data_IF_840247778168
#
_entry.id   IF_840247778168
#
_cell.length_a   1.000
_cell.length_b   1.000
_cell.length_c   1.000
_cell.angle_alpha   90.00
_cell.angle_beta   90.00
_cell.angle_gamma   90.00
#
_symmetry.space_group_name_H-M   'P 1'
#
loop_
_entity.id
_entity.type
_entity.pdbx_description
1 polymer ?
#
# COMPACT_ATOMS: atom_id res chain seq x y z
N UNK A 1 6.36 6.37 5.56
CA UNK A 1 8.21 6.43 6.06
C UNK A 1 8.26 6.76 7.78
N UNK A 2 7.25 7.69 8.18
CA UNK A 2 8.04 8.63 9.93
C UNK A 2 7.30 7.26 10.39
N UNK A 3 6.12 6.46 10.03
CA UNK A 3 5.66 5.41 11.15
C UNK A 3 6.59 4.28 11.40
N UNK A 4 7.39 3.66 10.22
CA UNK A 4 8.07 3.03 10.12
C UNK A 4 9.30 2.86 11.19
N UNK A 5 10.17 4.32 10.84
CA UNK A 5 10.92 4.51 11.80
C UNK A 5 10.81 4.89 13.22
N UNK A 6 9.78 5.69 13.44
CA UNK A 6 8.81 5.47 15.20
C UNK A 6 8.79 4.02 15.65
N UNK A 7 7.95 3.03 14.68
CA UNK A 7 8.32 2.00 15.50
C UNK A 7 9.42 0.82 15.01
N UNK A 8 10.35 1.31 14.22
CA UNK A 8 11.77 0.62 14.74
C UNK A 8 12.35 1.65 15.73
N UNK A 9 12.39 2.64 16.09
CA UNK A 9 13.10 3.35 17.24
C UNK A 9 12.35 3.63 18.83
N UNK A 10 10.93 2.29 18.45
CA UNK A 10 10.58 2.07 19.78
C UNK A 10 10.93 0.52 20.25
N UNK A 11 11.50 0.05 19.16
CA UNK A 11 12.05 -1.20 19.13
C UNK A 11 11.40 -2.31 18.55
N UNK A 12 10.57 -2.05 17.71
CA UNK A 12 9.73 -3.13 16.97
C UNK A 12 10.34 -3.67 15.52
N UNK A 13 10.33 -4.61 15.41
CA UNK A 13 10.93 -5.83 13.72
C UNK A 13 9.95 -4.77 12.84
N UNK A 14 10.18 -3.66 11.86
CA UNK A 14 9.40 -3.74 10.73
C UNK A 14 9.73 -4.30 9.48
N UNK A 15 8.85 -5.03 8.92
CA UNK A 15 9.28 -5.69 7.42
C UNK A 15 8.03 -4.83 6.47
N UNK A 16 8.93 -4.51 5.14
CA UNK A 16 8.33 -4.17 4.32
C UNK A 16 8.07 -4.92 3.09
N UNK A 17 6.30 -5.48 3.14
CA UNK A 17 6.14 -6.30 1.56
C UNK A 17 5.81 -5.38 0.78
N UNK A 18 6.76 -5.26 -0.30
CA UNK A 18 6.21 -4.18 -1.45
C UNK A 18 7.34 -4.51 -2.48
N UNK A 19 7.02 -3.71 -3.71
CA UNK A 19 7.95 -4.37 -5.29
C UNK A 19 9.58 -4.40 -5.01
N UNK A 20 9.70 -5.21 -5.99
CA UNK A 20 11.39 -5.30 -5.80
C UNK A 20 11.66 -3.61 -5.92
N UNK A 21 11.60 -3.28 -6.84
CA UNK A 21 12.06 -1.35 -6.95
C UNK A 21 12.33 -1.09 -5.63
N UNK A 22 11.74 -1.06 -4.80
CA UNK A 22 11.95 0.02 -3.65
C UNK A 22 13.03 -0.95 -2.65
N UNK A 23 12.67 -2.09 -2.56
CA UNK A 23 13.89 -3.39 -1.53
C UNK A 23 14.54 -2.54 -1.45
N UNK A 24 15.17 -2.33 -2.67
CA UNK A 24 16.97 -2.05 -2.23
C UNK A 24 17.26 -0.73 -1.12
N UNK A 25 16.76 0.02 -1.33
CA UNK A 25 16.75 1.67 -0.42
C UNK A 25 16.39 1.34 0.60
N UNK A 26 15.14 0.81 0.84
CA UNK A 26 14.39 0.40 2.38
C UNK A 26 16.01 -0.99 3.18
N UNK A 27 16.58 -1.14 2.56
CA UNK A 27 17.33 -1.98 3.43
C UNK A 27 18.51 -1.42 3.71
N UNK A 28 18.51 -0.59 2.94
CA UNK A 28 19.71 0.76 3.17
C UNK A 28 19.63 1.57 4.32
N UNK A 29 18.13 1.45 4.50
CA UNK A 29 17.89 2.81 6.02
C UNK A 29 17.69 0.94 6.55
N UNK A 30 18.14 0.25 6.46
CA UNK A 30 17.62 -1.19 7.73
C UNK A 30 16.91 -1.95 7.84
N UNK A 31 15.80 -1.90 6.65
CA UNK A 31 14.62 -2.20 6.88
C UNK A 31 14.41 -3.92 6.71
N UNK A 32 13.40 -4.59 7.27
CA UNK A 32 13.48 -5.97 6.30
C UNK A 32 12.77 -4.93 5.59
N UNK A 33 12.67 -6.46 4.38
CA UNK A 33 12.15 -6.33 3.29
C UNK A 33 11.41 -7.89 2.68
N UNK A 34 10.21 -7.99 2.19
CA UNK A 34 9.64 -9.09 1.52
C UNK A 34 9.09 -8.94 0.35
N UNK A 35 9.67 -9.33 -1.02
CA UNK A 35 9.59 -8.72 -2.06
C UNK A 35 7.99 -9.54 -2.63
N UNK A 36 7.01 -8.09 -2.98
CA UNK A 36 5.85 -8.73 -3.57
C UNK A 36 5.35 -8.01 -4.39
N UNK A 37 4.59 -7.96 -5.07
CA UNK A 37 3.60 -6.71 -6.12
C UNK A 37 4.55 -6.34 -7.51
N UNK A 38 5.40 -7.10 -7.55
CA UNK A 38 5.73 -6.97 -8.79
C UNK A 38 5.37 -7.17 -10.51
N UNK A 39 4.04 -7.58 -10.26
CA UNK A 39 3.05 -7.48 -11.13
C UNK A 39 1.71 -6.57 -10.69
N UNK A 40 1.23 -6.53 -9.84
CA UNK A 40 0.01 -5.82 -9.14
C UNK A 40 0.12 -4.01 -8.61
N UNK A 41 1.14 -3.14 -9.69
CA UNK A 41 0.96 -1.71 -9.40
C UNK A 41 1.39 -1.52 -10.63
N UNK A 42 0.76 -1.56 -11.73
CA UNK A 42 0.31 -0.83 -13.12
C UNK A 42 -1.08 -0.17 -13.08
N UNK A 43 -1.02 1.28 -12.34
CA UNK A 43 -2.02 1.93 -12.37
C UNK A 43 -2.85 1.84 -13.71
N UNK A 44 -4.15 2.23 -13.64
CA UNK A 44 -4.67 2.12 -14.71
C UNK A 44 -4.78 3.79 -15.00
N UNK A 45 -5.16 4.38 -16.04
CA UNK A 45 -5.87 5.76 -16.07
C UNK A 45 -7.37 6.08 -15.27
N UNK A 46 -8.25 4.92 -15.54
CA UNK A 46 -9.44 5.10 -14.70
C UNK A 46 -8.54 5.41 -13.13
N UNK A 47 -7.80 4.47 -12.58
CA UNK A 47 -7.39 4.50 -10.98
C UNK A 47 -6.66 5.37 -10.75
N UNK A 48 -6.04 5.88 -11.56
CA UNK A 48 -5.39 7.33 -11.62
C UNK A 48 -6.17 8.48 -11.73
N UNK A 49 -7.30 8.63 -12.56
CA UNK A 49 -8.21 9.71 -12.30
C UNK A 49 -9.07 9.44 -11.07
N UNK A 50 -9.30 8.69 -10.87
CA UNK A 50 -10.31 8.69 -9.67
C UNK A 50 -9.36 8.73 -8.13
N UNK A 51 -8.18 8.76 -8.21
CA UNK A 51 -7.11 9.07 -6.82
C UNK A 51 -7.00 10.55 -7.05
N UNK A 52 -6.39 11.12 -7.89
CA UNK A 52 -6.66 12.44 -8.35
C UNK A 52 -7.81 13.35 -7.84
N UNK A 53 -8.99 12.97 -8.73
CA UNK A 53 -10.52 13.20 -7.47
C UNK A 53 -10.36 13.35 -6.08
N UNK A 54 -9.96 12.13 -5.68
CA UNK A 54 -10.03 11.71 -4.21
C UNK A 54 -9.44 12.75 -3.35
N UNK A 55 -7.81 12.93 -4.01
CA UNK A 55 -7.40 13.60 -3.35
C UNK A 55 -7.34 15.27 -3.93
N UNK A 56 -8.50 15.59 -4.31
CA UNK A 56 -8.44 16.91 -4.56
C UNK A 56 -7.86 17.59 -5.48
N UNK A 57 -7.15 16.87 -6.82
CA UNK A 57 -6.72 17.56 -7.35
C UNK A 57 -7.24 17.40 -8.87
N UNK A 58 -8.46 16.59 -8.98
CA UNK A 58 -9.57 16.37 -9.94
C UNK A 58 -10.82 16.69 -9.94
N UNK A 59 -11.95 16.83 -10.69
CA UNK A 59 -13.21 16.73 -10.67
C UNK A 59 -13.78 14.92 -10.63
N UNK A 60 -14.57 15.38 -9.90
CA UNK A 60 -15.10 13.33 -9.75
C UNK A 60 -15.15 12.92 -11.19
N UNK A 61 -14.65 11.62 -11.75
CA UNK A 61 -14.93 11.27 -12.67
C UNK A 61 -16.17 10.95 -13.33
N UNK A 62 -16.30 10.18 -14.56
CA UNK A 62 -18.05 10.15 -15.09
C UNK A 62 -18.28 8.61 -14.24
N UNK A 63 -19.68 7.90 -14.06
CA UNK A 63 -19.61 6.51 -13.55
C UNK A 63 -19.10 5.40 -14.46
N UNK A 64 -18.64 5.32 -15.15
CA UNK A 64 -17.78 4.84 -16.58
C UNK A 64 -16.75 4.05 -16.23
N UNK A 65 -16.21 5.77 -16.02
CA UNK A 65 -14.14 5.74 -15.69
C UNK A 65 -14.40 4.79 -13.63
N UNK A 66 -15.08 5.66 -12.93
CA UNK A 66 -15.28 5.08 -11.48
C UNK A 66 -15.83 3.23 -11.76
N UNK A 67 -16.73 3.03 -12.81
CA UNK A 67 -16.36 1.54 -13.27
C UNK A 67 -15.29 0.55 -13.40
N UNK A 68 -14.48 1.54 -14.32
CA UNK A 68 -13.24 0.78 -14.71
C UNK A 68 -12.47 0.75 -13.80
N UNK A 69 -12.21 1.60 -12.98
CA UNK A 69 -11.52 2.03 -11.62
C UNK A 69 -11.84 1.23 -10.71
N UNK A 70 -13.28 0.67 -10.48
CA UNK A 70 -13.33 -0.29 -9.74
C UNK A 70 -12.91 -1.87 -9.77
N UNK A 71 -13.44 -1.90 -10.94
CA UNK A 71 -13.15 -3.24 -12.33
C UNK A 71 -11.71 -3.73 -11.23
N UNK A 72 -10.45 -2.58 -11.97
CA UNK A 72 -9.09 -2.81 -11.64
C UNK A 72 -8.83 -2.79 -9.83
N UNK A 73 -9.42 -1.71 -9.67
CA UNK A 73 -9.71 -1.95 -8.06
C UNK A 73 -9.35 -3.78 -7.29
N UNK A 74 -10.61 -3.81 -7.75
CA UNK A 74 -11.04 -5.24 -7.14
C UNK A 74 -9.73 -6.62 -8.01
N UNK A 75 -9.27 -6.44 -8.84
CA UNK A 75 -8.38 -7.44 -9.53
C UNK A 75 -6.83 -7.15 -8.13
N UNK A 76 -6.47 -6.05 -8.58
CA UNK A 76 -5.54 -5.63 -7.57
C UNK A 76 -5.47 -6.29 -6.02
N UNK A 77 -6.84 -5.95 -5.64
CA UNK A 77 -6.89 -6.17 -4.19
C UNK A 77 -7.01 -7.73 -3.97
N UNK A 78 -7.22 -8.79 -5.19
CA UNK A 78 -7.33 -10.26 -5.28
C UNK A 78 -6.02 -10.31 -5.36
N UNK A 79 -5.10 -9.97 -6.19
CA UNK A 79 -3.92 -9.86 -6.51
C UNK A 79 -2.80 -10.28 -5.00
N UNK A 80 -3.30 -8.74 -4.19
CA UNK A 80 -2.50 -8.52 -3.08
C UNK A 80 -2.80 -9.16 -1.85
N UNK A 81 -4.12 -9.77 -1.89
CA UNK A 81 -4.14 -10.57 -1.01
C UNK A 81 -3.59 -12.15 -0.95
N UNK A 82 -3.43 -13.22 -2.18
CA UNK A 82 -2.99 -13.82 -2.48
C UNK A 82 -1.40 -14.09 -2.27
N UNK A 83 -1.06 -13.01 -2.80
CA UNK A 83 0.39 -12.37 -2.58
C UNK A 83 0.89 -12.43 -1.37
N UNK A 84 0.08 -12.00 -0.18
CA UNK A 84 0.79 -11.35 1.14
C UNK A 84 0.34 -12.82 1.72
N UNK A 85 -0.23 -13.59 1.52
CA UNK A 85 -0.83 -15.50 2.26
C UNK A 85 0.93 -15.66 2.92
N UNK A 86 1.73 -16.12 2.01
CA UNK A 86 2.68 -16.78 1.82
C UNK A 86 3.97 -15.87 2.72
N UNK A 87 3.90 -14.91 2.80
CA UNK A 87 4.38 -13.57 3.52
C UNK A 87 4.04 -13.94 4.84
N UNK A 88 2.90 -13.77 5.04
CA UNK A 88 2.07 -13.01 6.32
C UNK A 88 2.72 -14.71 7.12
N UNK A 89 2.17 -15.72 7.04
CA UNK A 89 2.58 -16.86 7.33
C UNK A 89 3.99 -17.34 7.54
N UNK A 90 5.11 -16.32 7.06
CA UNK A 90 6.80 -16.86 7.38
C UNK A 90 6.73 -15.51 7.72
N UNK A 91 6.54 -14.53 8.07
CA UNK A 91 6.69 -13.05 9.15
C UNK A 91 6.32 -13.25 10.54
N UNK A 92 4.83 -13.64 10.42
CA UNK A 92 4.15 -13.61 11.29
C UNK A 92 3.80 -12.77 11.97
N UNK A 93 3.77 -11.31 11.74
CA UNK A 93 3.05 -10.14 12.05
C UNK A 93 2.60 -9.99 13.42
N UNK A 94 2.37 -9.37 13.97
CA UNK A 94 1.49 -8.80 15.13
C UNK A 94 0.56 -7.72 15.00
N UNK A 95 1.23 -7.14 13.75
CA UNK A 95 0.31 -5.91 13.30
C UNK A 95 0.66 -5.64 11.98
N UNK A 96 -0.71 -5.71 10.86
CA UNK A 96 -0.14 -4.91 9.28
C UNK A 96 -0.50 -3.87 9.26
N UNK A 97 0.39 -2.84 8.75
CA UNK A 97 -0.28 -1.71 8.05
C UNK A 97 -0.28 -1.14 6.49
N UNK A 98 -1.11 -0.63 6.03
CA UNK A 98 -1.46 -1.04 4.79
C UNK A 98 -2.08 0.64 3.91
N UNK A 99 -1.65 0.52 2.52
CA UNK A 99 -2.03 1.69 2.28
C UNK A 99 -3.64 1.59 1.90
N UNK A 100 -4.69 2.64 1.67
CA UNK A 100 -6.15 2.22 1.01
C UNK A 100 -6.05 1.41 -0.16
N UNK A 101 -5.17 1.96 -0.99
CA UNK A 101 -4.95 0.93 -2.63
C UNK A 101 -4.32 -0.49 -2.48
N UNK A 102 -3.90 -1.15 -1.17
CA UNK A 102 -3.43 -2.41 -0.52
C UNK A 102 -4.67 -2.61 0.00
N UNK A 103 -5.45 -2.69 0.09
CA UNK A 103 -7.10 -3.24 1.04
C UNK A 103 -6.75 -4.66 0.81
N UNK A 104 -6.28 -4.92 -0.18
CA UNK A 104 -6.09 -6.52 0.11
C UNK A 104 -5.26 -7.22 1.02
N UNK A 105 -4.58 -6.51 1.68
CA UNK A 105 -3.82 -6.79 2.89
C UNK A 105 -4.59 -6.62 4.57
N UNK A 106 -5.72 -5.81 4.11
CA UNK A 106 -6.53 -6.55 5.15
C UNK A 106 -7.44 -7.83 5.12
N UNK A 107 -7.19 -8.02 4.21
CA UNK A 107 -8.10 -9.65 3.83
C UNK A 107 -7.30 -10.42 4.29
N UNK A 108 -6.05 -10.79 4.07
CA UNK A 108 -4.84 -11.15 4.22
C UNK A 108 -4.72 -11.31 6.03
N UNK A 109 -4.43 -10.20 6.14
CA UNK A 109 -4.49 -10.22 7.67
C UNK A 109 -6.01 -10.91 8.68
N UNK A 110 -6.76 -10.69 8.43
CA UNK A 110 -8.28 -11.35 9.07
C UNK A 110 -7.91 -12.72 8.82
N UNK A 111 -7.35 -13.40 7.54
CA UNK A 111 -7.54 -14.98 6.96
C UNK A 111 -6.40 -15.76 8.17
N UNK A 112 -5.72 -14.75 9.07
CA UNK A 112 -4.34 -15.00 10.27
C UNK A 112 -4.43 -14.66 11.43
N UNK A 113 -6.06 -14.19 11.52
CA UNK A 113 -6.31 -13.54 12.71
C UNK A 113 -5.29 -11.97 13.21
N UNK A 114 -4.72 -11.18 12.17
CA UNK A 114 -3.56 -10.09 12.43
C UNK A 114 -4.74 -8.76 12.39
N UNK A 115 -4.52 -8.33 13.68
CA UNK A 115 -5.06 -6.84 13.63
C UNK A 115 -4.69 -6.15 12.04
N UNK A 116 -5.30 -5.15 11.50
CA UNK A 116 -4.68 -4.04 10.50
C UNK A 116 -5.25 -3.11 10.75
N UNK A 117 -4.31 -1.87 9.88
CA UNK A 117 -4.59 -0.68 9.98
C UNK A 117 -4.56 -0.12 8.55
N UNK A 118 -5.40 0.85 7.84
CA UNK A 118 -5.48 2.02 7.31
C UNK A 118 -4.12 3.09 7.33
N UNK A 119 -3.00 2.81 6.37
CA UNK A 119 -1.95 4.49 6.44
C UNK A 119 -2.75 5.15 4.82
N UNK A 120 -3.29 5.99 4.91
CA UNK A 120 -4.28 6.91 3.56
C UNK A 120 -3.00 7.80 3.09
N UNK A 121 -2.30 7.68 1.92
CA UNK A 121 -1.52 8.98 1.22
C UNK A 121 -2.20 9.70 0.53
N UNK A 122 -3.29 9.21 0.19
CA UNK A 122 -4.20 9.45 -0.62
C UNK A 122 -4.87 10.70 -0.38
N UNK A 123 -5.62 9.93 1.23
CA UNK A 123 -6.08 11.44 1.82
C UNK A 123 -5.44 12.14 2.77
N UNK A 124 -4.13 12.35 2.65
CA UNK A 124 -3.41 13.48 3.89
C UNK A 124 -3.35 14.83 2.60
N UNK A 125 -3.93 14.93 1.09
CA UNK A 125 -3.78 15.76 0.21
C UNK A 125 -2.21 15.89 -0.17
N UNK A 126 -2.51 16.33 -1.50
CA UNK A 126 -1.05 16.31 -2.28
C UNK A 126 -0.72 17.90 -1.89
N UNK A 127 -0.41 18.39 -1.04
CA UNK A 127 0.60 19.79 -0.90
C UNK A 127 1.90 19.20 0.06
N UNK A 128 2.13 18.65 0.81
CA UNK A 128 3.09 18.33 1.45
C UNK A 128 4.62 17.83 1.07
N UNK A 129 4.68 16.10 0.79
CA UNK A 129 5.38 15.70 0.67
C UNK A 129 6.64 15.66 -0.24
N UNK A 130 6.27 16.51 -1.58
CA UNK A 130 6.90 16.74 -2.81
C UNK A 130 7.74 18.03 -2.47
N UNK A 131 8.02 18.50 -1.63
CA UNK A 131 8.89 20.02 -1.31
C UNK A 131 10.21 19.76 -0.38
N UNK A 132 10.54 18.22 -0.11
CA UNK A 132 11.50 18.16 0.67
C UNK A 132 12.68 17.46 -0.27
N UNK A 133 12.85 17.78 -1.73
CA UNK A 133 14.05 17.54 -2.54
C UNK A 133 13.87 18.72 -3.46
N UNK A 134 14.35 19.63 -2.87
CA UNK A 134 14.74 20.79 -3.86
C UNK A 134 15.49 21.62 -3.15
#
# INVERSE_FOLDING_TARGET
MPLAEAMRDAGHTVTFATGDRVTPSLRELGFKTAAVFNRAFESTPAQEAVWAAAGGAAEMPGPEVIAEAATASAHATRSICFELLPIVAQVQPDLIVYEDATVGASLTAAEHDVPSVAVSSILLGTPGLLRRIG
#
